data_IF_042824862301
#
_entry.id   IF_042824862301
#
_cell.length_a   1.000
_cell.length_b   1.000
_cell.length_c   1.000
_cell.angle_alpha   90.00
_cell.angle_beta   90.00
_cell.angle_gamma   90.00
#
_symmetry.space_group_name_H-M   'P 1'
#
loop_
_entity.id
_entity.type
_entity.pdbx_description
1 polymer ?
#
# COMPACT_ATOMS: atom_id res chain seq x y z
N UNK A 1 -23.43 44.53 -9.75
CA UNK A 1 -22.46 43.83 -10.55
C UNK A 1 -20.70 43.18 -9.84
N UNK A 2 -20.42 43.90 -8.78
CA UNK A 2 -19.25 43.75 -8.37
C UNK A 2 -19.57 41.94 -7.49
N UNK A 3 -20.62 42.01 -6.94
CA UNK A 3 -21.36 40.74 -6.47
C UNK A 3 -21.00 39.50 -7.14
N UNK A 4 -21.72 39.60 -8.35
CA UNK A 4 -22.05 38.54 -9.25
C UNK A 4 -20.79 38.04 -9.92
N UNK A 5 -19.56 39.22 -10.24
CA UNK A 5 -18.60 38.92 -10.39
C UNK A 5 -17.20 38.00 -9.79
N UNK A 6 -17.78 37.95 -8.03
CA UNK A 6 -17.26 37.67 -7.09
C UNK A 6 -18.28 36.11 -6.87
N UNK A 7 -19.42 36.00 -7.37
CA UNK A 7 -19.95 34.38 -6.61
C UNK A 7 -19.69 34.06 -8.18
N UNK A 8 -19.70 34.04 -9.64
CA UNK A 8 -19.26 33.72 -10.89
C UNK A 8 -17.80 33.09 -10.52
N UNK A 9 -16.81 34.17 -9.81
CA UNK A 9 -15.67 33.34 -9.83
C UNK A 9 -15.37 32.58 -8.57
N UNK A 10 -15.96 32.37 -7.59
CA UNK A 10 -16.65 31.26 -6.35
C UNK A 10 -16.69 29.98 -6.75
N UNK A 11 -17.78 30.47 -7.80
CA UNK A 11 -18.52 29.14 -8.77
C UNK A 11 -17.35 28.50 -9.13
N UNK A 12 -16.51 29.43 -9.78
CA UNK A 12 -14.93 28.86 -11.14
C UNK A 12 -14.13 27.82 -10.19
N UNK A 13 -14.10 28.93 -9.31
CA UNK A 13 -13.01 28.00 -8.48
C UNK A 13 -13.66 26.96 -7.72
N UNK A 14 -14.53 26.55 -7.96
CA UNK A 14 -15.22 25.49 -6.91
C UNK A 14 -14.99 24.49 -8.05
N UNK A 15 -15.30 24.66 -8.91
CA UNK A 15 -15.71 23.89 -10.13
C UNK A 15 -13.82 22.96 -10.82
N UNK A 16 -13.26 24.10 -10.81
CA UNK A 16 -11.46 23.77 -10.88
C UNK A 16 -11.24 23.00 -9.86
N UNK A 17 -11.26 23.54 -8.64
CA UNK A 17 -10.82 22.23 -7.37
C UNK A 17 -11.70 20.98 -7.57
N UNK A 18 -12.32 20.33 -8.16
CA UNK A 18 -12.91 19.57 -8.56
C UNK A 18 -12.03 18.37 -9.42
N UNK A 19 -10.94 19.01 -10.35
CA UNK A 19 -10.16 18.55 -11.17
C UNK A 19 -8.61 17.68 -10.19
N UNK A 20 -9.00 17.87 -9.10
CA UNK A 20 -7.95 17.09 -7.78
C UNK A 20 -7.66 15.28 -7.80
N UNK A 21 -8.95 14.43 -8.69
CA UNK A 21 -8.71 12.92 -8.13
C UNK A 21 -9.22 12.55 -9.95
N UNK A 22 -8.85 12.97 -10.65
CA UNK A 22 -9.20 12.02 -11.69
C UNK A 22 -8.01 11.22 -12.24
N UNK A 23 -8.26 9.84 -10.88
CA UNK A 23 -7.69 8.44 -11.55
C UNK A 23 -8.73 7.73 -10.77
N UNK A 24 -10.25 7.78 -10.54
CA UNK A 24 -10.94 6.48 -9.96
C UNK A 24 -11.33 6.44 -11.37
N UNK A 25 -10.97 5.87 -12.01
CA UNK A 25 -11.74 5.01 -12.99
C UNK A 25 -10.88 4.26 -13.68
N UNK A 26 -10.87 2.65 -13.33
CA UNK A 26 -11.43 1.73 -14.18
C UNK A 26 -10.95 0.12 -13.14
N UNK A 27 -12.26 -0.50 -12.89
CA UNK A 27 -12.08 -1.54 -11.98
C UNK A 27 -11.28 -2.46 -12.86
N UNK A 28 -9.96 -2.99 -13.07
CA UNK A 28 -9.83 -3.71 -13.32
C UNK A 28 -8.85 -4.22 -13.14
N UNK A 29 -9.37 -5.44 -12.14
CA UNK A 29 -8.28 -6.44 -11.42
C UNK A 29 -7.14 -6.51 -10.72
N UNK A 30 -6.11 -5.45 -11.42
CA UNK A 30 -5.15 -5.01 -10.89
C UNK A 30 -4.46 -3.26 -10.47
N UNK A 31 -4.97 -2.73 -9.47
CA UNK A 31 -4.55 -1.99 -8.76
C UNK A 31 -3.34 -1.33 -9.22
N UNK A 32 -3.18 -0.60 -10.32
CA UNK A 32 -1.39 -0.12 -10.84
C UNK A 32 -1.14 0.71 -9.89
N UNK A 33 0.67 0.27 -9.48
CA UNK A 33 1.25 1.44 -8.38
C UNK A 33 2.75 1.83 -9.46
N UNK A 34 3.33 2.76 -9.00
CA UNK A 34 4.54 3.17 -8.91
C UNK A 34 5.42 3.42 -7.36
N UNK A 35 4.90 3.75 -6.58
CA UNK A 35 5.06 3.51 -5.26
C UNK A 35 3.97 2.86 -4.17
N UNK A 36 4.91 2.40 -2.88
CA UNK A 36 3.81 2.11 -1.87
C UNK A 36 2.76 3.14 -1.56
N UNK A 37 2.92 4.02 -1.86
CA UNK A 37 1.75 5.35 -1.22
C UNK A 37 0.61 5.39 -2.13
N UNK A 38 0.50 4.82 -3.40
CA UNK A 38 -0.60 4.35 -4.48
C UNK A 38 -1.66 3.36 -3.64
N UNK A 39 -1.31 2.42 -3.07
CA UNK A 39 -1.58 1.39 -2.94
C UNK A 39 -2.55 1.51 -1.59
N UNK A 40 -2.76 2.33 -0.29
CA UNK A 40 -3.57 2.26 0.71
C UNK A 40 -2.62 1.67 1.61
N UNK A 41 -3.06 1.64 2.51
CA UNK A 41 -2.86 0.95 4.02
C UNK A 41 -3.04 -0.27 3.86
N UNK A 42 -1.66 -0.88 4.93
CA UNK A 42 -1.71 -2.28 4.63
C UNK A 42 -0.79 -2.88 3.05
N UNK A 43 -1.03 -2.11 1.98
CA UNK A 43 -0.73 -2.74 0.63
C UNK A 43 0.37 -2.11 0.67
N UNK A 44 1.02 -2.96 -0.64
CA UNK A 44 2.38 -2.56 -1.04
C UNK A 44 2.33 -2.01 -2.50
N UNK A 45 3.54 -2.06 -3.40
CA UNK A 45 3.23 -1.89 -4.67
C UNK A 45 4.41 -2.84 -5.03
N UNK A 46 4.25 -3.69 -5.82
CA UNK A 46 5.22 -4.90 -6.61
C UNK A 46 5.67 -4.01 -7.53
N UNK A 47 6.96 -3.92 -7.20
CA UNK A 47 8.10 -3.17 -8.24
C UNK A 47 8.14 -3.99 -9.50
N UNK A 48 8.03 -5.47 -9.43
CA UNK A 48 7.99 -5.86 -10.79
C UNK A 48 6.53 -5.68 -11.66
N UNK A 49 5.69 -6.15 -11.30
CA UNK A 49 4.46 -6.07 -11.77
C UNK A 49 3.72 -4.80 -11.69
N UNK A 50 4.10 -4.19 -11.32
CA UNK A 50 3.37 -2.68 -10.98
C UNK A 50 2.16 -2.63 -10.63
N UNK A 51 1.87 -3.60 -9.76
CA UNK A 51 0.16 -3.71 -8.77
C UNK A 51 0.38 -3.64 -7.59
N UNK A 52 -0.80 -3.45 -6.58
CA UNK A 52 -0.73 -3.05 -5.57
C UNK A 52 -1.46 -4.49 -4.79
N UNK A 53 -0.20 -4.78 -3.80
CA UNK A 53 -0.33 -6.73 -3.38
C UNK A 53 -0.47 -5.96 -1.68
N UNK A 54 -1.53 -6.88 -0.62
CA UNK A 54 -1.65 -6.80 0.44
C UNK A 54 0.07 -6.91 1.37
N UNK A 55 -0.01 -6.23 2.15
CA UNK A 55 1.52 -6.85 3.13
C UNK A 55 0.84 -8.07 3.86
N UNK A 56 1.77 -8.77 3.75
CA UNK A 56 1.84 -10.53 4.67
C UNK A 56 1.49 -10.33 6.12
N UNK A 57 0.45 -10.75 6.49
CA UNK A 57 0.18 -11.05 7.77
C UNK A 57 0.89 -12.01 8.71
N UNK A 58 0.48 -12.13 9.56
CA UNK A 58 0.84 -13.12 10.78
C UNK A 58 1.10 -14.85 10.36
N UNK A 59 2.12 -15.26 10.47
CA UNK A 59 2.18 -16.73 9.75
C UNK A 59 2.33 -16.79 8.33
N UNK A 60 1.81 -15.90 7.75
CA UNK A 60 2.79 -16.05 6.19
C UNK A 60 3.75 -15.91 5.64
N UNK A 61 4.52 -16.35 4.68
CA UNK A 61 5.27 -17.16 4.16
C UNK A 61 6.06 -15.73 4.19
N UNK A 62 7.19 -15.36 4.27
CA UNK A 62 8.09 -14.02 3.47
C UNK A 62 9.60 -14.27 3.01
N UNK A 63 9.57 -15.65 2.50
CA UNK A 63 10.93 -15.63 1.31
C UNK A 63 10.92 -15.22 0.09
N UNK A 64 10.24 -15.06 -0.21
CA UNK A 64 10.22 -14.60 -1.82
C UNK A 64 9.83 -12.70 -1.57
N UNK A 65 10.57 -12.17 -0.54
CA UNK A 65 9.81 -10.62 0.06
C UNK A 65 11.17 -9.75 -1.34
N UNK A 66 12.21 -10.01 -1.58
CA UNK A 66 13.51 -10.05 -2.44
C UNK A 66 12.88 -9.90 -4.12
N UNK A 67 12.05 -10.82 -4.34
CA UNK A 67 11.56 -10.90 -5.76
C UNK A 67 10.00 -10.05 -5.69
N UNK A 68 9.26 -9.77 -4.86
CA UNK A 68 8.32 -9.35 -4.96
C UNK A 68 8.32 -7.60 -4.78
N UNK A 69 9.21 -7.28 -4.12
CA UNK A 69 9.16 -6.34 -2.84
C UNK A 69 8.40 -6.16 -1.46
N UNK A 70 7.35 -6.82 -1.45
CA UNK A 70 6.23 -7.10 -0.23
C UNK A 70 6.79 -7.11 0.67
N UNK A 71 6.57 -6.94 1.53
CA UNK A 71 7.01 -7.10 3.23
C UNK A 71 5.84 -7.36 4.23
N UNK A 72 5.93 -7.62 5.45
CA UNK A 72 5.00 -8.17 6.39
C UNK A 72 4.44 -6.90 7.09
N UNK A 73 3.17 -7.15 7.35
CA UNK A 73 2.44 -5.92 7.82
C UNK A 73 2.94 -4.96 8.88
N UNK A 74 3.03 -3.76 9.62
CA UNK A 74 3.12 -3.15 10.41
C UNK A 74 3.42 -3.90 11.79
N UNK A 75 3.99 -3.84 12.60
CA UNK A 75 4.49 -4.39 14.05
C UNK A 75 4.53 -6.44 13.74
N UNK A 76 5.14 -6.88 12.43
CA UNK A 76 5.74 -8.36 12.13
C UNK A 76 6.78 -7.75 11.67
N UNK A 77 7.79 -8.97 11.48
CA UNK A 77 9.12 -9.02 11.11
C UNK A 77 9.16 -10.56 10.50
N UNK A 78 10.10 -10.17 9.33
CA UNK A 78 10.23 -11.43 8.59
C UNK A 78 11.34 -12.47 9.53
N UNK A 79 10.81 -13.01 10.24
CA UNK A 79 12.25 -14.14 10.80
C UNK A 79 11.83 -15.95 10.43
N UNK A 80 13.35 -16.03 10.57
CA UNK A 80 12.73 -17.59 10.69
C UNK A 80 11.57 -18.38 11.34
N UNK A 81 11.23 -19.23 10.65
CA UNK A 81 9.92 -20.31 11.48
C UNK A 81 10.80 -21.31 11.64
N UNK A 82 11.70 -22.14 10.78
CA UNK A 82 11.79 -23.38 10.61
C UNK A 82 13.05 -23.36 9.52
N UNK A 83 13.71 -24.41 10.00
CA UNK A 83 15.16 -24.54 9.53
C UNK A 83 14.76 -26.40 9.28
N UNK A 84 14.91 -26.78 8.02
CA UNK A 84 15.56 -28.52 7.29
C UNK A 84 17.55 -28.11 6.62
N UNK A 85 18.43 -28.75 7.44
CA UNK A 85 19.49 -28.51 7.01
C UNK A 85 20.28 -26.92 6.75
N UNK A 86 20.44 -26.98 5.94
CA UNK A 86 21.41 -25.64 5.14
C UNK A 86 19.84 -24.52 4.89
N UNK A 87 18.37 -25.48 4.89
CA UNK A 87 17.33 -24.66 4.34
C UNK A 87 16.53 -23.86 5.25
N UNK A 88 16.50 -22.01 5.18
CA UNK A 88 15.64 -21.40 6.59
C UNK A 88 14.20 -21.13 5.93
N UNK A 89 13.59 -21.06 6.28
CA UNK A 89 12.13 -21.05 5.83
C UNK A 89 11.64 -19.44 6.81
N UNK A 90 11.11 -18.77 6.15
CA UNK A 90 10.89 -17.09 6.85
C UNK A 90 9.64 -17.11 6.69
N UNK A 91 8.78 -16.34 8.23
CA UNK A 91 7.40 -15.86 8.28
C UNK A 91 7.54 -14.45 8.86
N UNK A 92 5.86 -14.01 8.85
CA UNK A 92 5.91 -12.65 9.18
C UNK A 92 5.49 -13.09 10.89
N UNK A 93 6.38 -12.74 11.56
CA UNK A 93 6.10 -12.89 12.84
C UNK A 93 6.27 -11.65 13.89
N UNK A 94 5.37 -11.36 14.91
CA UNK A 94 5.25 -10.57 16.01
C UNK A 94 6.70 -10.23 16.19
N UNK A 95 7.20 -8.59 16.46
CA UNK A 95 8.22 -7.72 16.04
C UNK A 95 8.42 -8.38 18.16
N UNK A 96 9.50 -8.39 18.36
CA UNK A 96 9.67 -8.81 19.88
C UNK A 96 9.67 -7.53 20.19
N UNK A 97 8.78 -7.62 21.56
CA UNK A 97 8.07 -6.01 22.24
C UNK A 97 6.61 -5.94 21.74
N UNK A 98 5.98 -6.56 20.98
CA UNK A 98 4.60 -6.47 20.88
C UNK A 98 3.93 -6.68 21.95
N UNK A 99 4.29 -7.90 22.99
CA UNK A 99 3.42 -8.32 23.72
C UNK A 99 3.03 -8.07 24.98
N UNK A 100 2.74 -6.35 25.46
CA UNK A 100 2.39 -5.63 26.41
C UNK A 100 1.63 -4.85 26.38
N UNK A 101 0.47 -4.86 26.00
CA UNK A 101 -0.97 -4.04 26.24
C UNK A 101 -2.01 -4.87 26.65
#
# INVERSE_FOLDING_TARGET
MKAVFISVFCLVALIVCIEGDTNRNKRWLLDRCSADGDCGADRCCVRYLKICASKRGLNQSCNLVNLHGCGCKDGLECRVYKSLGSLKYYRCLESEGSGDM
#
